data_IF_112981734478
#
_entry.id   IF_112981734478
#
_cell.length_a   1.000
_cell.length_b   1.000
_cell.length_c   1.000
_cell.angle_alpha   90.00
_cell.angle_beta   90.00
_cell.angle_gamma   90.00
#
_symmetry.space_group_name_H-M   'P 1'
#
loop_
_entity.id
_entity.type
_entity.pdbx_description
1 polymer ?
#
# COMPACT_ATOMS: atom_id res chain seq x y z
N UNK A 1 -2.25 -0.07 -27.90
CA UNK A 1 -2.04 -0.93 -26.80
C UNK A 1 -1.44 -0.57 -25.30
N UNK A 2 -1.94 1.26 -25.52
CA UNK A 2 -1.91 1.65 -24.13
C UNK A 2 -3.21 1.42 -23.05
N UNK A 3 -4.10 1.37 -23.82
CA UNK A 3 -5.37 1.45 -23.30
C UNK A 3 -5.84 -0.14 -22.71
N UNK A 4 -4.67 -1.12 -23.12
CA UNK A 4 -5.36 -2.73 -22.54
C UNK A 4 -4.09 -2.95 -21.55
N UNK A 5 -3.30 -2.13 -20.93
CA UNK A 5 -2.22 -2.21 -20.00
C UNK A 5 -3.42 -1.41 -18.61
N UNK A 6 -4.05 -0.71 -19.09
CA UNK A 6 -4.12 0.26 -17.75
C UNK A 6 -5.27 -0.19 -17.05
N UNK A 7 -6.23 -0.46 -18.08
CA UNK A 7 -7.60 -1.52 -17.55
C UNK A 7 -7.26 -2.72 -17.11
N UNK A 8 -6.19 -3.55 -17.66
CA UNK A 8 -5.61 -4.69 -16.86
C UNK A 8 -4.83 -4.44 -15.63
N UNK A 9 -4.16 -3.70 -15.44
CA UNK A 9 -3.40 -2.99 -14.25
C UNK A 9 -4.97 -2.64 -12.99
N UNK A 10 -5.75 -2.05 -13.48
CA UNK A 10 -6.73 -1.06 -12.76
C UNK A 10 -7.77 -2.94 -12.26
N UNK A 11 -7.92 -3.23 -12.86
CA UNK A 11 -8.92 -5.05 -12.85
C UNK A 11 -7.95 -5.79 -11.63
N UNK A 12 -6.63 -6.01 -11.66
CA UNK A 12 -5.87 -6.71 -11.55
C UNK A 12 -5.27 -6.14 -9.65
N UNK A 13 -5.43 -4.82 -9.84
CA UNK A 13 -5.27 -4.17 -8.32
C UNK A 13 -6.08 -4.10 -7.49
N UNK A 14 -7.36 -4.13 -8.09
CA UNK A 14 -8.73 -4.25 -7.90
C UNK A 14 -9.21 -5.71 -6.98
N UNK A 15 -8.63 -6.64 -7.53
CA UNK A 15 -8.51 -8.63 -7.07
C UNK A 15 -7.49 -8.31 -5.98
N UNK A 16 -6.03 -7.70 -6.76
CA UNK A 16 -5.40 -8.02 -4.98
C UNK A 16 -5.96 -7.40 -4.04
N UNK A 17 -6.15 -6.20 -4.06
CA UNK A 17 -6.66 -5.58 -3.00
C UNK A 17 -8.40 -5.85 -2.25
N UNK A 18 -9.03 -6.15 -3.06
CA UNK A 18 -10.71 -6.93 -2.99
C UNK A 18 -11.64 -5.14 -2.83
N UNK A 19 -10.91 -4.38 -3.47
CA UNK A 19 -11.45 -3.09 -3.43
C UNK A 19 -11.62 -2.59 -4.52
N UNK A 20 -13.28 -2.62 -4.95
CA UNK A 20 -13.30 -1.32 -6.13
C UNK A 20 -13.36 0.00 -6.48
N UNK A 21 -12.78 0.61 -7.01
CA UNK A 21 -12.51 1.94 -6.84
C UNK A 21 -13.73 2.92 -7.42
N UNK A 22 -14.21 3.60 -6.78
CA UNK A 22 -15.25 4.62 -7.45
C UNK A 22 -14.63 5.61 -8.46
N UNK A 23 -13.33 6.08 -8.08
CA UNK A 23 -12.48 7.04 -9.09
C UNK A 23 -11.18 5.97 -9.14
N UNK A 24 -11.41 5.17 -10.52
CA UNK A 24 -10.38 4.63 -11.27
C UNK A 24 -9.18 5.30 -10.87
N UNK A 25 -9.20 6.41 -11.28
CA UNK A 25 -7.89 7.60 -11.26
C UNK A 25 -6.78 7.47 -9.98
N UNK A 26 -7.37 7.07 -8.90
CA UNK A 26 -6.68 6.74 -7.67
C UNK A 26 -6.10 5.65 -8.20
N UNK A 27 -6.56 4.24 -7.84
CA UNK A 27 -5.67 3.26 -8.28
C UNK A 27 -5.22 3.49 -9.71
N UNK A 28 -5.33 4.41 -10.44
CA UNK A 28 -4.61 4.58 -11.92
C UNK A 28 -2.68 5.11 -10.99
N UNK A 29 -3.12 5.92 -10.24
CA UNK A 29 -2.22 6.94 -9.75
C UNK A 29 -0.78 5.73 -9.31
N UNK A 30 -1.78 5.40 -8.32
CA UNK A 30 -1.16 4.24 -7.04
C UNK A 30 -0.20 3.88 -7.43
N UNK A 31 -0.33 2.78 -9.06
CA UNK A 31 0.32 2.14 -9.48
C UNK A 31 1.63 2.32 -10.31
N UNK A 32 1.93 4.08 -10.40
CA UNK A 32 2.59 4.82 -11.38
C UNK A 32 4.21 4.78 -10.72
N UNK A 33 5.32 4.08 -11.18
CA UNK A 33 6.65 4.46 -11.24
C UNK A 33 6.97 5.58 -11.39
N UNK A 34 7.89 6.18 -10.63
CA UNK A 34 8.40 8.06 -11.24
C UNK A 34 8.70 7.11 -12.74
N UNK A 35 8.73 8.07 -13.61
CA UNK A 35 9.17 8.22 -14.71
C UNK A 35 8.41 7.33 -15.59
N UNK A 36 7.43 6.24 -15.22
CA UNK A 36 6.78 6.08 -16.45
C UNK A 36 5.76 6.69 -17.62
N UNK A 37 5.39 5.84 -18.64
CA UNK A 37 4.57 6.72 -19.52
C UNK A 37 3.42 7.66 -19.14
N UNK A 38 3.57 7.69 -17.94
CA UNK A 38 2.53 8.71 -17.52
C UNK A 38 2.92 9.63 -16.54
N UNK A 39 4.09 9.86 -16.50
CA UNK A 39 5.13 11.04 -15.90
C UNK A 39 4.47 12.40 -16.60
N UNK A 40 3.72 12.24 -17.80
CA UNK A 40 3.29 13.99 -18.07
C UNK A 40 2.08 14.22 -16.80
N UNK A 41 1.70 13.27 -16.67
CA UNK A 41 0.38 13.46 -15.43
C UNK A 41 0.84 12.82 -14.19
N UNK A 42 1.36 12.27 -13.69
CA UNK A 42 1.87 12.20 -12.65
C UNK A 42 3.56 12.01 -12.53
N UNK A 43 4.16 13.33 -12.97
CA UNK A 43 5.63 13.64 -12.75
C UNK A 43 6.28 12.57 -11.53
N UNK A 44 5.91 12.70 -10.14
CA UNK A 44 7.41 12.14 -9.51
C UNK A 44 6.21 10.30 -8.92
N UNK A 45 5.41 10.15 -10.00
CA UNK A 45 4.33 8.78 -10.17
C UNK A 45 3.62 8.49 -8.89
N UNK A 46 3.26 7.81 -7.90
CA UNK A 46 2.80 7.47 -7.19
C UNK A 46 3.03 7.92 -6.10
N UNK A 47 4.14 8.77 -5.58
CA UNK A 47 5.18 9.31 -4.15
C UNK A 47 3.89 10.07 -3.58
N UNK A 48 2.85 10.74 -4.45
CA UNK A 48 2.22 11.56 -3.31
C UNK A 48 1.53 11.07 -2.47
N UNK A 49 0.68 9.94 -3.66
CA UNK A 49 -0.12 8.81 -2.60
C UNK A 49 0.55 7.96 -1.56
N UNK A 50 1.99 7.82 -2.03
CA UNK A 50 2.36 7.14 -0.45
C UNK A 50 2.60 7.63 0.40
N UNK A 51 3.06 9.22 0.54
CA UNK A 51 2.96 9.68 1.20
C UNK A 51 2.05 9.82 2.28
N UNK A 52 0.54 10.29 1.63
CA UNK A 52 -0.51 9.69 2.64
C UNK A 52 -1.30 8.30 3.19
N UNK A 53 -0.52 7.12 2.14
CA UNK A 53 -0.73 5.81 2.37
C UNK A 53 0.09 5.30 4.09
N UNK A 54 1.20 6.11 3.61
CA UNK A 54 2.42 5.98 5.10
C UNK A 54 1.61 6.68 6.29
N UNK A 55 1.03 7.64 6.49
CA UNK A 55 0.30 8.23 7.89
C UNK A 55 -0.74 7.67 7.91
N UNK A 56 -1.63 7.27 7.20
CA UNK A 56 -2.60 6.24 7.05
C UNK A 56 -2.83 5.01 7.32
N UNK A 57 -1.89 3.74 6.98
CA UNK A 57 -1.61 2.93 7.87
C UNK A 57 -1.26 3.07 9.01
N UNK A 58 0.10 3.68 9.76
CA UNK A 58 0.01 3.83 10.12
C UNK A 58 -0.84 3.99 11.60
N UNK A 59 -1.51 5.17 10.97
CA UNK A 59 -2.99 5.54 11.79
C UNK A 59 -3.78 4.66 12.11
N UNK A 60 -4.57 3.55 10.75
CA UNK A 60 -4.92 2.57 10.99
C UNK A 60 -4.70 1.34 12.22
N UNK A 61 -3.20 1.13 12.05
CA UNK A 61 -2.52 0.19 13.22
C UNK A 61 -2.80 0.69 14.22
N UNK A 62 -2.48 2.05 14.83
CA UNK A 62 -2.32 2.26 15.77
C UNK A 62 -3.97 2.55 16.36
N UNK A 63 -4.91 2.53 15.75
CA UNK A 63 -6.30 2.45 16.08
C UNK A 63 -6.25 0.78 16.41
N UNK A 64 -5.67 0.33 15.51
CA UNK A 64 -6.27 -1.31 16.23
C UNK A 64 -5.58 -1.66 17.20
N UNK A 65 -4.31 -1.18 17.45
CA UNK A 65 -3.63 -1.74 18.65
C UNK A 65 -4.72 -0.94 19.98
N UNK A 66 -4.73 0.68 20.00
CA UNK A 66 -5.46 0.87 20.98
C UNK A 66 -7.17 0.37 21.37
N UNK A 67 -7.65 0.05 20.30
CA UNK A 67 -8.67 -1.39 20.43
C UNK A 67 -8.75 -2.18 20.72
N UNK A 68 -7.07 -3.26 20.96
CA UNK A 68 -7.03 -4.02 21.97
C UNK A 68 -6.43 -4.01 23.13
N UNK A 69 -6.33 -2.11 23.49
CA UNK A 69 -6.09 -2.23 24.82
C UNK A 69 -4.23 -1.99 24.83
N UNK A 70 -3.87 -2.50 23.85
CA UNK A 70 -2.68 -2.44 23.94
C UNK A 70 -2.08 -1.47 24.26
N UNK A 71 -0.79 -1.42 25.48
CA UNK A 71 -0.24 0.02 26.07
C UNK A 71 0.78 0.20 25.66
N UNK A 72 0.93 1.81 25.31
CA UNK A 72 2.21 1.91 24.67
C UNK A 72 3.50 1.30 25.26
N UNK A 73 3.08 0.98 26.48
CA UNK A 73 3.98 -0.04 27.24
C UNK A 73 5.49 0.93 28.18
N UNK A 74 6.08 0.37 29.27
CA UNK A 74 6.87 0.61 29.67
C UNK A 74 7.89 0.85 28.95
N UNK A 75 8.13 -0.57 28.39
CA UNK A 75 8.98 -0.84 27.10
C UNK A 75 8.80 -0.66 25.32
N UNK A 76 7.76 0.18 25.50
CA UNK A 76 7.23 1.06 24.23
C UNK A 76 7.03 -0.71 22.92
N UNK A 77 6.58 -1.10 23.43
CA UNK A 77 6.27 -2.75 22.50
C UNK A 77 5.45 -2.38 21.21
N UNK A 78 4.43 -1.55 21.59
CA UNK A 78 3.49 -0.87 20.69
C UNK A 78 4.03 -0.22 19.48
N UNK A 79 5.16 0.62 20.06
CA UNK A 79 6.15 1.36 19.15
C UNK A 79 6.80 0.75 18.52
N UNK A 80 6.99 0.15 18.95
CA UNK A 80 8.30 -1.31 18.17
C UNK A 80 7.54 -1.53 16.90
N UNK A 81 6.43 -2.31 18.13
CA UNK A 81 5.59 -2.79 16.33
C UNK A 81 5.17 -2.45 15.44
N UNK A 82 4.74 -0.92 15.64
CA UNK A 82 4.55 0.46 14.57
C UNK A 82 5.90 -0.30 13.79
N UNK A 83 6.44 0.37 14.08
CA UNK A 83 8.01 0.60 13.59
C UNK A 83 8.42 -0.61 12.66
N UNK A 84 7.98 -1.89 12.87
CA UNK A 84 8.28 -3.33 12.47
C UNK A 84 7.44 -3.15 11.04
N UNK A 85 6.29 -3.06 11.08
CA UNK A 85 5.17 -2.92 10.15
C UNK A 85 5.31 -2.06 9.19
N UNK A 86 5.54 -0.91 9.12
CA UNK A 86 5.50 0.75 8.44
C UNK A 86 6.66 0.71 8.12
N UNK A 87 7.96 0.14 8.40
CA UNK A 87 8.89 0.63 7.42
C UNK A 87 9.08 -0.28 6.50
N UNK A 88 9.89 0.18 5.54
CA UNK A 88 9.82 0.17 4.13
C UNK A 88 10.36 -1.49 3.64
N UNK A 89 11.58 -2.09 4.30
CA UNK A 89 11.98 -3.14 4.38
C UNK A 89 10.69 -4.11 4.42
N UNK A 90 10.08 -4.05 5.59
CA UNK A 90 8.83 -4.83 5.40
C UNK A 90 7.83 -4.53 4.50
N UNK A 91 7.67 -3.78 4.04
CA UNK A 91 6.47 -3.12 3.21
C UNK A 91 6.97 -3.48 1.61
N UNK A 92 8.57 -3.96 1.25
CA UNK A 92 8.71 -4.38 0.26
C UNK A 92 8.90 -5.89 0.44
N UNK A 93 9.05 -6.39 1.31
CA UNK A 93 8.86 -7.90 1.77
C UNK A 93 7.87 -8.39 1.55
N UNK A 94 6.49 -7.72 1.77
CA UNK A 94 4.94 -7.71 1.73
C UNK A 94 4.48 -7.69 0.41
N UNK A 95 5.34 -6.45 -0.59
CA UNK A 95 4.52 -6.23 -1.96
C UNK A 95 5.30 -7.49 -2.49
N UNK A 96 6.80 -7.31 -2.33
CA UNK A 96 7.24 -9.10 -2.76
C UNK A 96 6.55 -10.49 -3.36
N UNK A 97 5.90 -10.76 -1.76
CA UNK A 97 4.91 -11.88 -1.51
C UNK A 97 3.94 -11.82 -2.26
N UNK A 98 3.25 -10.68 -2.26
CA UNK A 98 1.93 -10.43 -3.18
C UNK A 98 1.99 -9.93 -4.76
N UNK A 99 3.11 -10.04 -5.18
CA UNK A 99 3.56 -9.41 -6.39
C UNK A 99 3.50 -8.64 -6.36
N UNK A 100 3.01 -7.51 -6.06
CA UNK A 100 3.07 -5.97 -5.91
C UNK A 100 3.91 -5.26 -7.59
N UNK A 101 5.09 -6.21 -7.33
CA UNK A 101 5.82 -5.68 -8.82
C UNK A 101 4.68 -6.05 -10.48
N UNK A 102 3.99 -6.50 -10.28
CA UNK A 102 3.14 -7.11 -11.39
C UNK A 102 2.25 -5.91 -11.76
N UNK A 103 1.81 -5.15 -10.72
CA UNK A 103 0.50 -3.86 -10.86
C UNK A 103 1.65 -2.99 -11.04
N UNK A 104 3.29 -2.25 -10.82
CA UNK A 104 3.99 -1.27 -11.28
C UNK A 104 3.71 -0.89 -12.57
N UNK A 105 3.23 -0.22 -12.89
CA UNK A 105 3.32 0.81 -14.61
C UNK A 105 4.78 1.21 -14.02
N UNK A 106 5.85 0.64 -14.69
CA UNK A 106 6.95 1.26 -14.89
C UNK A 106 7.70 2.24 -15.58
N UNK A 107 9.36 3.29 -15.54
CA UNK A 107 9.94 4.33 -16.69
C UNK A 107 10.49 2.89 -17.63
N UNK A 108 9.84 2.88 -18.83
CA UNK A 108 10.27 2.70 -19.78
C UNK A 108 11.23 1.80 -20.29
N UNK A 109 12.44 3.15 -19.39
CA UNK A 109 14.18 2.56 -19.69
C UNK A 109 14.40 1.87 -18.65
N UNK A 110 13.59 1.45 -17.55
CA UNK A 110 14.14 0.79 -16.42
C UNK A 110 14.42 -0.58 -16.64
N UNK A 111 15.32 -0.88 -16.62
CA UNK A 111 15.69 -2.84 -16.69
C UNK A 111 15.86 -3.52 -15.37
N UNK A 112 15.89 -4.26 -15.51
CA UNK A 112 15.71 -5.50 -14.36
C UNK A 112 14.45 -5.28 -13.53
N UNK A 113 14.34 -5.63 -11.86
CA UNK A 113 13.68 -5.33 -11.32
C UNK A 113 12.75 -4.34 -10.79
N UNK A 114 11.95 -3.98 -10.50
CA UNK A 114 11.51 -2.94 -9.70
C UNK A 114 12.55 -2.58 -8.31
N UNK A 115 12.01 -1.39 -8.22
CA UNK A 115 13.49 -1.11 -6.95
C UNK A 115 12.37 -1.54 -5.77
N UNK A 116 13.68 -1.82 -4.55
CA UNK A 116 12.64 -1.96 -3.52
C UNK A 116 12.06 -0.78 -2.47
N UNK A 117 12.11 0.61 -2.92
CA UNK A 117 11.25 1.99 -2.44
C UNK A 117 10.35 1.81 -3.76
N UNK A 118 10.57 1.50 -4.80
CA UNK A 118 9.13 1.62 -5.73
C UNK A 118 8.05 0.55 -5.13
N UNK A 119 8.28 -0.84 -4.52
CA UNK A 119 7.97 -1.46 -3.91
C UNK A 119 6.77 -1.15 -2.61
N UNK A 120 7.73 -0.59 -1.98
CA UNK A 120 7.21 -0.46 -0.95
C UNK A 120 6.54 1.03 -1.03
N UNK A 121 6.34 2.15 -1.47
CA UNK A 121 5.64 3.10 -2.03
C UNK A 121 4.88 2.56 -2.82
N UNK A 122 4.48 1.47 -3.69
CA UNK A 122 3.15 1.18 -4.32
C UNK A 122 2.39 0.41 -3.12
N UNK A 123 2.36 -0.29 -2.19
CA UNK A 123 1.99 -0.81 -1.00
C UNK A 123 1.14 0.58 -0.61
N UNK A 124 2.28 1.61 0.01
CA UNK A 124 1.78 2.69 0.63
C UNK A 124 0.57 3.45 -0.29
N UNK A 125 0.93 3.52 -1.43
CA UNK A 125 0.36 4.58 -2.24
C UNK A 125 -1.53 3.67 -2.94
N UNK A 126 -1.12 2.42 -2.69
CA UNK A 126 -2.76 2.15 -2.63
C UNK A 126 -3.63 1.86 -1.58
N UNK A 127 -2.71 1.96 -0.27
CA UNK A 127 -3.83 2.41 0.84
C UNK A 127 -4.27 3.95 0.80
N UNK A 128 -3.37 4.96 0.20
CA UNK A 128 -3.80 5.77 0.63
C UNK A 128 -4.38 6.31 -0.65
N UNK A 129 -4.90 5.64 -1.95
CA UNK A 129 -5.76 5.73 -2.77
C UNK A 129 -7.11 5.02 -1.92
N UNK A 130 -7.18 4.03 -1.51
CA UNK A 130 -7.93 3.56 -0.94
C UNK A 130 -8.87 4.23 0.00
N UNK A 131 -7.97 5.12 0.34
CA UNK A 131 -8.54 6.20 1.65
C UNK A 131 -8.91 7.16 1.34
N UNK A 132 -8.31 7.86 0.16
CA UNK A 132 -9.04 8.36 -0.58
C UNK A 132 -10.60 8.38 -1.14
N UNK A 133 -10.43 8.01 -2.10
CA UNK A 133 -11.24 6.75 -2.53
C UNK A 133 -12.88 6.45 -2.12
N UNK A 134 -12.48 6.23 -0.54
CA UNK A 134 -13.65 5.48 0.38
C UNK A 134 -14.16 6.76 1.39
N UNK A 135 -14.01 7.98 0.70
CA UNK A 135 -14.48 9.08 1.50
C UNK A 135 -13.29 9.18 3.14
N UNK A 136 -12.37 8.92 2.88
CA UNK A 136 -11.54 8.59 4.18
C UNK A 136 -12.09 7.88 5.36
N UNK A 137 -12.36 6.33 4.93
CA UNK A 137 -13.04 5.30 5.66
C UNK A 137 -11.40 4.67 5.89
N UNK A 138 -11.14 4.76 7.69
CA UNK A 138 -10.03 3.45 7.91
C UNK A 138 -10.45 2.42 7.86
N UNK A 139 -12.03 1.66 8.12
CA UNK A 139 -12.26 0.52 7.82
C UNK A 139 -11.73 0.00 6.45
N UNK A 140 -12.26 0.52 5.72
CA UNK A 140 -11.98 0.23 3.82
C UNK A 140 -10.64 0.19 3.93
N UNK A 141 -9.41 1.03 4.91
CA UNK A 141 -8.36 0.93 4.80
C UNK A 141 -7.62 -0.88 5.46
N UNK A 142 -7.97 -0.64 6.68
CA UNK A 142 -7.95 -2.14 7.65
C UNK A 142 -8.08 -3.27 6.79
N UNK A 143 -9.32 -3.76 6.03
CA UNK A 143 -9.40 -4.77 5.12
C UNK A 143 -9.43 -4.80 4.26
N UNK A 144 -8.11 -3.90 3.63
CA UNK A 144 -6.92 -3.85 2.40
C UNK A 144 -5.60 -4.49 3.14
N UNK A 145 -5.20 -4.10 4.30
CA UNK A 145 -4.16 -3.82 4.97
C UNK A 145 -4.21 -5.88 5.15
N UNK A 146 -5.22 -6.33 5.65
CA UNK A 146 -5.58 -7.75 6.07
C UNK A 146 -5.59 -8.32 4.99
N UNK A 147 -6.31 -7.91 3.97
CA UNK A 147 -5.57 -8.82 2.39
C UNK A 147 -4.60 -8.43 1.84
N UNK A 148 -3.77 -7.70 1.80
CA UNK A 148 -2.01 -7.15 1.43
C UNK A 148 -1.49 -8.62 2.49
N UNK A 149 -2.04 -8.64 4.33
CA UNK A 149 -0.52 -9.19 4.93
C UNK A 149 -0.24 -8.37 5.22
N UNK A 150 -0.36 -6.94 5.39
CA UNK A 150 0.17 -6.08 5.92
C UNK A 150 0.04 -6.00 7.62
N UNK A 151 -1.22 -6.37 8.13
CA UNK A 151 -1.71 -6.74 9.45
C UNK A 151 -2.13 -7.91 9.38
N UNK A 152 -1.85 -8.92 10.57
CA UNK A 152 -2.92 -10.13 10.43
C UNK A 152 -4.57 -9.62 10.74
N UNK A 153 -5.75 -10.61 10.30
CA UNK A 153 -6.47 -10.56 10.21
C UNK A 153 -7.07 -10.78 11.65
N UNK A 154 -6.10 -11.17 12.97
CA UNK A 154 -6.40 -12.27 14.10
C UNK A 154 -4.94 -11.67 14.78
N UNK A 155 -5.44 -11.15 16.29
CA UNK A 155 -4.72 -11.08 16.92
C UNK A 155 -3.93 -11.76 17.43
N UNK A 156 -4.19 -13.23 17.75
CA UNK A 156 -3.42 -14.31 18.00
C UNK A 156 -2.27 -14.49 17.24
N UNK A 157 -2.57 -14.18 15.66
CA UNK A 157 -1.42 -14.27 14.94
C UNK A 157 0.34 -12.73 14.89
N UNK A 158 -0.10 -12.24 16.22
CA UNK A 158 0.91 -10.81 16.06
C UNK A 158 2.52 -11.90 16.64
N UNK A 159 2.07 -12.83 17.60
CA UNK A 159 3.23 -13.64 18.33
C UNK A 159 4.19 -14.44 17.18
N UNK A 160 3.80 -14.46 15.51
CA UNK A 160 4.65 -14.79 14.34
C UNK A 160 4.82 -13.44 13.78
N UNK A 161 5.06 -12.26 14.15
CA UNK A 161 5.32 -11.26 13.50
C UNK A 161 6.70 -10.60 13.99
#
# INVERSE_FOLDING_TARGET
>A
MAANNRATLIAAAEALTGYVFIDSEEIWEAVQASGSNMAYKYPEGNKRLAMIGDVVLKLALLDILRALNMPRGKDKYSQLLVQRIVNNTNLERVGRRIHIEDLVNRNPSQQGAVPPRTVSDTVEAILGAVYLDSGKDLDAVRLVMAKLGVWPEAPQQLASL
#
